data_IF_554576950979
#
_entry.id   IF_554576950979
#
_cell.length_a   1.000
_cell.length_b   1.000
_cell.length_c   1.000
_cell.angle_alpha   90.00
_cell.angle_beta   90.00
_cell.angle_gamma   90.00
#
_symmetry.space_group_name_H-M   'P 1'
#
loop_
_entity.id
_entity.type
_entity.pdbx_description
1 polymer ?
#
# COMPACT_ATOMS: atom_id res chain seq x y z
N UNK A 1 -1.54 -22.91 20.30
CA UNK A 1 -2.14 -22.78 19.14
C UNK A 1 -1.16 -23.13 17.84
N UNK A 2 -1.23 -24.56 16.56
CA UNK A 2 -0.53 -25.18 15.88
C UNK A 2 0.28 -24.22 15.75
N UNK A 3 0.43 -22.85 15.45
CA UNK A 3 0.99 -21.97 14.56
C UNK A 3 1.82 -20.61 15.00
N UNK A 4 2.03 -21.05 16.78
CA UNK A 4 2.37 -19.84 17.86
C UNK A 4 3.80 -19.42 17.29
N UNK A 5 4.80 -20.19 17.19
CA UNK A 5 6.31 -19.54 17.07
C UNK A 5 6.16 -18.75 15.49
N UNK A 6 5.48 -19.34 14.26
CA UNK A 6 5.30 -18.42 13.22
C UNK A 6 4.97 -17.32 13.37
N UNK A 7 3.72 -17.30 14.33
CA UNK A 7 2.67 -16.14 14.60
C UNK A 7 3.72 -14.74 15.35
N UNK A 8 4.39 -15.84 16.22
CA UNK A 8 5.47 -14.51 17.07
C UNK A 8 6.39 -14.48 15.93
N UNK A 9 6.87 -15.13 15.05
CA UNK A 9 8.09 -14.60 14.33
C UNK A 9 7.00 -13.69 12.56
N UNK A 10 6.35 -13.69 12.65
CA UNK A 10 5.71 -12.58 11.65
C UNK A 10 5.69 -11.33 12.68
N UNK A 11 5.12 -11.32 13.70
CA UNK A 11 4.67 -10.16 14.78
C UNK A 11 5.89 -9.91 15.09
N UNK A 12 7.38 -10.01 14.95
CA UNK A 12 8.95 -9.64 15.21
C UNK A 12 9.05 -8.46 13.91
N UNK A 13 8.39 -8.41 12.93
CA UNK A 13 9.08 -7.46 12.08
C UNK A 13 9.87 -7.70 11.40
N UNK A 14 10.29 -8.95 11.77
CA UNK A 14 11.92 -8.98 10.92
C UNK A 14 11.84 -9.93 9.63
N UNK A 15 10.34 -10.11 9.50
CA UNK A 15 10.32 -10.52 8.33
C UNK A 15 10.61 -9.55 6.50
N UNK A 16 11.22 -9.72 5.90
CA UNK A 16 10.67 -9.52 4.03
C UNK A 16 9.28 -9.55 3.93
N UNK A 17 9.16 -8.95 2.75
CA UNK A 17 7.77 -9.12 2.41
C UNK A 17 7.56 -10.56 1.00
N UNK A 18 9.23 -10.88 1.11
CA UNK A 18 9.61 -11.78 0.14
C UNK A 18 9.09 -13.17 0.92
N UNK A 19 9.78 -13.52 1.91
CA UNK A 19 9.54 -14.05 3.08
C UNK A 19 8.01 -14.43 3.47
N UNK A 20 7.52 -12.86 3.88
CA UNK A 20 5.93 -12.67 4.38
C UNK A 20 5.14 -13.96 2.96
N UNK A 21 5.75 -13.62 2.00
CA UNK A 21 4.38 -13.88 0.92
C UNK A 21 4.93 -15.62 0.92
N UNK A 22 6.06 -15.99 0.81
CA UNK A 22 6.55 -17.79 1.13
C UNK A 22 5.49 -18.12 2.04
N UNK A 23 5.52 -17.17 3.61
CA UNK A 23 5.04 -18.05 4.56
C UNK A 23 3.48 -17.80 3.95
N UNK A 24 2.64 -16.77 3.33
CA UNK A 24 1.54 -17.02 2.78
C UNK A 24 1.20 -18.01 2.10
N UNK A 25 1.65 -18.45 0.81
CA UNK A 25 1.57 -19.52 0.66
C UNK A 25 1.63 -21.24 0.36
N UNK A 26 1.95 -20.91 1.51
CA UNK A 26 2.10 -22.35 2.07
C UNK A 26 1.10 -22.34 3.36
N UNK A 27 0.83 -21.22 3.83
CA UNK A 27 -0.37 -21.22 5.06
C UNK A 27 -1.63 -21.43 4.20
N UNK A 28 -1.91 -20.49 3.17
CA UNK A 28 -2.82 -20.62 1.92
C UNK A 28 -3.14 -22.20 1.73
N UNK A 29 -2.39 -23.14 1.10
CA UNK A 29 -2.28 -24.48 0.61
C UNK A 29 -2.39 -25.16 1.88
N UNK A 30 -2.38 -25.21 3.18
CA UNK A 30 -2.55 -25.65 4.60
C UNK A 30 -3.85 -25.39 4.96
N UNK A 31 -4.61 -24.48 4.76
CA UNK A 31 -5.96 -24.39 4.82
C UNK A 31 -6.68 -24.80 3.59
N UNK A 32 -6.40 -24.79 2.52
CA UNK A 32 -6.76 -25.72 1.22
C UNK A 32 -7.22 -27.32 1.12
N UNK A 33 -5.99 -27.55 2.13
CA UNK A 33 -5.57 -28.95 2.28
C UNK A 33 -6.68 -29.02 4.12
N UNK A 34 -6.98 -28.57 3.98
CA UNK A 34 -8.32 -28.70 5.37
C UNK A 34 -7.54 -28.50 6.84
N UNK A 35 -6.14 -27.81 6.97
CA UNK A 35 -5.68 -27.32 8.49
C UNK A 35 -6.04 -25.64 8.47
N UNK A 36 -6.98 -25.68 9.31
CA UNK A 36 -8.42 -24.96 9.09
C UNK A 36 -7.73 -23.49 10.33
N UNK A 37 -6.55 -24.82 11.36
CA UNK A 37 -5.79 -22.98 12.07
C UNK A 37 -4.72 -22.47 11.21
N UNK A 38 -4.53 -22.62 9.90
CA UNK A 38 -3.50 -21.98 9.08
C UNK A 38 -4.21 -20.75 8.44
N UNK A 39 -6.02 -20.57 8.58
CA UNK A 39 -6.10 -19.39 8.86
C UNK A 39 -5.54 -17.84 9.62
N UNK A 40 -5.26 -18.27 10.83
CA UNK A 40 -4.67 -17.57 11.80
C UNK A 40 -3.21 -17.04 11.45
N UNK A 41 -2.69 -17.68 10.41
CA UNK A 41 -1.39 -17.33 10.34
C UNK A 41 -1.65 -16.47 9.01
N UNK A 42 -2.41 -16.43 8.02
CA UNK A 42 -3.07 -15.84 7.20
C UNK A 42 -3.12 -14.25 7.25
N UNK A 43 -4.20 -13.92 8.57
CA UNK A 43 -4.81 -13.37 9.38
C UNK A 43 -3.60 -12.20 10.22
N UNK A 44 -2.84 -13.27 10.48
CA UNK A 44 -1.66 -12.48 11.04
C UNK A 44 -0.67 -11.48 10.23
N UNK A 45 -0.48 -12.26 9.29
CA UNK A 45 0.10 -12.18 7.24
C UNK A 45 -0.72 -10.30 7.44
N UNK A 46 -1.95 -10.12 7.42
CA UNK A 46 -2.82 -9.23 6.89
C UNK A 46 -2.37 -8.05 7.69
N UNK A 47 -1.86 -8.56 8.92
CA UNK A 47 -1.78 -7.11 10.08
C UNK A 47 -0.03 -7.53 10.06
N UNK A 48 0.73 -7.56 8.94
CA UNK A 48 2.28 -7.68 9.27
C UNK A 48 2.51 -6.34 8.83
N UNK A 49 4.34 -6.14 9.51
CA UNK A 49 4.69 -4.78 8.87
C UNK A 49 6.18 -5.39 8.82
N UNK A 50 6.26 -5.73 7.23
CA UNK A 50 7.80 -6.00 6.61
C UNK A 50 8.78 -5.16 7.67
N UNK A 51 9.70 -5.94 6.80
CA UNK A 51 11.22 -5.12 7.74
C UNK A 51 11.75 -3.93 6.17
N UNK A 52 11.22 -4.58 5.49
CA UNK A 52 11.60 -3.66 3.70
C UNK A 52 10.63 -2.56 4.08
N UNK A 53 10.81 -1.37 3.74
CA UNK A 53 10.00 -0.35 3.62
C UNK A 53 9.59 0.13 2.21
N UNK A 54 8.65 0.59 1.75
CA UNK A 54 8.12 0.79 0.27
C UNK A 54 7.29 2.39 0.47
N UNK A 55 7.29 2.58 -0.61
CA UNK A 55 6.17 4.03 -0.31
C UNK A 55 5.55 3.80 -1.58
N UNK A 56 4.09 3.66 -1.26
CA UNK A 56 3.29 3.73 -2.98
C UNK A 56 2.54 5.14 -3.09
N UNK A 57 3.17 5.14 -4.23
CA UNK A 57 2.48 6.47 -5.08
C UNK A 57 1.38 6.12 -6.05
N UNK A 58 -0.51 6.64 -4.88
CA UNK A 58 -1.69 6.15 -5.82
C UNK A 58 -1.96 7.00 -6.61
N UNK A 59 -2.46 7.02 -7.77
CA UNK A 59 -3.20 7.45 -8.02
C UNK A 59 -4.54 7.72 -7.72
N UNK A 60 -5.37 8.60 -7.86
CA UNK A 60 -7.08 8.74 -7.60
C UNK A 60 -8.13 9.34 -8.17
N UNK A 61 -7.13 9.37 -9.43
CA UNK A 61 -8.77 10.15 -10.58
C UNK A 61 -8.64 8.87 -11.45
N UNK A 62 -9.70 7.89 -11.54
CA UNK A 62 -9.99 7.41 -12.65
C UNK A 62 -10.49 8.26 -13.91
N UNK A 63 -9.68 7.45 -14.76
CA UNK A 63 -9.62 8.00 -16.23
C UNK A 63 -8.68 9.37 -16.14
N UNK A 64 -7.99 9.47 -15.44
CA UNK A 64 -7.04 10.55 -15.23
C UNK A 64 -7.79 12.04 -14.90
N UNK A 65 -8.73 11.69 -14.74
CA UNK A 65 -10.16 12.82 -14.49
C UNK A 65 -10.32 13.20 -13.27
N UNK A 66 -10.04 15.09 -12.74
CA UNK A 66 -10.34 14.90 -11.56
C UNK A 66 -11.55 15.10 -10.89
N UNK A 67 -12.69 15.17 -12.04
CA UNK A 67 -14.10 15.04 -11.30
C UNK A 67 -14.14 13.90 -10.62
N UNK A 68 -13.47 12.70 -11.31
CA UNK A 68 -13.88 11.40 -10.68
C UNK A 68 -12.97 11.03 -9.33
N UNK A 69 -12.37 12.10 -9.16
CA UNK A 69 -11.66 12.06 -7.74
C UNK A 69 -11.90 11.18 -6.74
N UNK A 70 -11.29 9.69 -6.19
CA UNK A 70 -11.42 9.02 -4.99
C UNK A 70 -10.56 9.39 -3.67
N UNK A 71 -9.87 10.54 -3.47
CA UNK A 71 -8.88 10.52 -2.37
C UNK A 71 -10.17 11.44 -1.47
N UNK A 72 -10.69 11.87 -1.52
CA UNK A 72 -11.77 12.82 -0.37
C UNK A 72 -12.59 11.58 0.12
N UNK A 73 -13.65 10.78 -0.55
CA UNK A 73 -13.99 9.51 0.10
C UNK A 73 -13.08 8.51 0.74
N UNK A 74 -12.01 8.08 0.28
CA UNK A 74 -10.85 7.22 0.53
C UNK A 74 -10.67 7.73 2.17
N UNK A 75 -9.99 8.96 2.19
CA UNK A 75 -10.08 9.86 3.59
C UNK A 75 -11.03 9.78 4.66
N UNK A 76 -11.98 9.80 4.14
CA UNK A 76 -13.51 10.00 5.03
C UNK A 76 -13.35 8.68 5.48
N UNK A 77 -13.24 7.75 4.93
CA UNK A 77 -13.53 6.23 5.02
C UNK A 77 -12.19 5.83 5.85
N UNK A 78 -11.19 5.80 5.91
CA UNK A 78 -10.09 5.55 6.24
C UNK A 78 -9.58 4.25 5.80
N UNK A 79 -9.81 4.73 3.80
CA UNK A 79 -9.34 3.32 3.11
C UNK A 79 -8.53 3.84 1.72
N UNK A 80 -8.31 2.92 1.41
CA UNK A 80 -7.32 3.04 0.13
C UNK A 80 -7.55 1.69 -0.84
N UNK A 81 -8.24 2.03 -2.18
CA UNK A 81 -8.72 0.87 -3.25
C UNK A 81 -8.33 1.35 -4.16
N UNK A 82 -8.10 -0.12 -5.09
CA UNK A 82 -7.47 -0.27 -6.28
C UNK A 82 -8.67 -1.28 -7.07
N UNK A 83 -9.87 -0.76 -7.63
CA UNK A 83 -10.59 -1.43 -7.74
C UNK A 83 -10.78 -1.78 -9.68
N UNK A 84 -9.60 -1.21 -10.41
CA UNK A 84 -9.48 -1.21 -12.01
C UNK A 84 -8.80 -2.58 -12.27
N UNK A 85 -9.46 -3.95 -11.93
CA UNK A 85 -8.89 -5.37 -12.10
C UNK A 85 -8.78 -5.70 -13.49
N UNK A 86 -8.57 -4.66 -14.47
CA UNK A 86 -8.24 -4.89 -15.88
C UNK A 86 -6.68 -4.76 -16.25
N UNK A 87 -5.65 -4.45 -15.08
CA UNK A 87 -4.86 -4.23 -15.20
C UNK A 87 -3.82 -5.46 -13.72
N UNK A 88 -4.04 -6.55 -14.52
CA UNK A 88 -3.15 -7.47 -13.78
C UNK A 88 -1.47 -7.07 -12.87
N UNK A 89 -0.84 -6.75 -13.83
CA UNK A 89 0.60 -5.87 -13.25
C UNK A 89 0.34 -4.78 -12.10
N UNK A 90 -0.67 -3.86 -12.21
CA UNK A 90 -0.94 -2.97 -11.26
C UNK A 90 -1.59 -3.52 -9.54
N UNK A 91 -2.74 -4.77 -10.15
CA UNK A 91 -3.54 -5.30 -9.20
C UNK A 91 -2.38 -5.96 -8.24
N UNK A 92 -1.31 -6.60 -8.63
CA UNK A 92 -0.08 -7.48 -8.12
C UNK A 92 0.74 -6.56 -7.24
N UNK A 93 1.17 -5.21 -7.89
CA UNK A 93 2.04 -3.99 -7.11
C UNK A 93 0.91 -3.68 -6.04
N UNK A 94 -0.52 -3.54 -5.90
CA UNK A 94 -0.67 -3.50 -5.01
C UNK A 94 -1.23 -4.22 -4.02
N UNK A 95 -1.56 -5.38 -3.98
CA UNK A 95 -1.25 -6.34 -3.26
C UNK A 95 0.20 -6.96 -2.75
N UNK A 96 0.81 -6.20 -3.11
CA UNK A 96 2.70 -6.23 -2.20
C UNK A 96 2.52 -5.02 -0.89
N UNK A 97 1.63 -4.07 -0.87
CA UNK A 97 1.72 -3.61 -0.37
C UNK A 97 1.01 -3.33 1.57
N UNK A 98 1.97 -3.46 2.49
CA UNK A 98 1.68 -4.11 3.78
C UNK A 98 1.28 -3.13 4.68
N UNK A 99 1.05 -3.36 6.29
CA UNK A 99 0.41 -2.77 7.23
C UNK A 99 1.86 -1.85 7.92
N UNK A 100 1.77 -0.62 7.74
CA UNK A 100 3.18 0.32 7.78
C UNK A 100 3.15 1.11 7.26
N UNK A 101 3.23 0.63 5.60
CA UNK A 101 3.73 1.34 4.06
C UNK A 101 2.78 2.37 4.02
N UNK A 102 3.98 3.82 3.30
CA UNK A 102 3.56 4.94 3.55
C UNK A 102 2.82 4.85 2.23
N UNK A 103 1.68 5.45 2.07
CA UNK A 103 0.61 5.46 0.70
C UNK A 103 0.57 7.26 0.33
N UNK A 104 0.74 7.65 -0.47
CA UNK A 104 0.60 9.05 -0.71
C UNK A 104 0.12 8.93 -2.15
N UNK A 105 -1.30 9.67 -2.16
CA UNK A 105 -2.06 10.35 -3.07
C UNK A 105 -1.20 11.33 -4.12
N UNK A 106 -1.39 11.18 -5.54
CA UNK A 106 -0.66 11.47 -6.78
C UNK A 106 -1.65 11.80 -8.01
N UNK A 107 -1.28 12.89 -8.39
CA UNK A 107 -1.57 13.00 -9.90
C UNK A 107 -0.40 13.88 -10.73
N UNK A 108 -0.24 13.07 -12.12
CA UNK A 108 0.29 13.79 -13.25
C UNK A 108 0.03 15.24 -13.28
N UNK A 109 1.23 15.98 -13.37
CA UNK A 109 0.68 17.65 -13.61
C UNK A 109 1.13 17.40 -15.25
N UNK A 110 2.73 17.66 -15.61
CA UNK A 110 3.21 17.93 -16.76
C UNK A 110 4.05 16.65 -17.07
N UNK A 111 3.53 16.18 -18.09
CA UNK A 111 3.51 14.60 -18.70
C UNK A 111 5.30 14.41 -18.97
N UNK A 112 6.13 13.82 -18.35
CA UNK A 112 7.33 12.81 -18.13
C UNK A 112 8.04 13.85 -17.47
N UNK A 113 7.60 15.11 -16.00
CA UNK A 113 8.20 16.34 -15.95
C UNK A 113 7.97 15.59 -14.22
N UNK A 114 6.89 16.26 -13.70
CA UNK A 114 6.22 16.25 -12.46
C UNK A 114 5.00 15.99 -11.78
N UNK A 115 4.22 15.81 -10.88
CA UNK A 115 3.33 15.39 -10.27
C UNK A 115 2.96 16.23 -8.60
N UNK A 116 1.89 16.46 -8.40
CA UNK A 116 1.19 16.26 -7.83
C UNK A 116 0.82 15.71 -6.74
N UNK A 117 1.02 16.04 -4.90
CA UNK A 117 1.04 15.25 -4.08
C UNK A 117 -0.20 15.75 -3.32
N UNK A 118 -1.39 14.85 -2.84
CA UNK A 118 -2.26 14.98 -2.14
C UNK A 118 -2.75 14.91 -1.30
N UNK A 119 -2.04 13.83 -0.65
CA UNK A 119 -1.91 13.78 0.94
C UNK A 119 -1.26 12.50 1.27
N UNK A 120 -1.10 12.03 2.31
CA UNK A 120 -0.43 10.77 2.71
C UNK A 120 -0.84 10.10 4.15
N UNK A 121 -0.94 9.17 3.82
CA UNK A 121 -1.17 7.62 5.31
C UNK A 121 -0.46 6.93 5.59
N UNK A 122 -0.50 6.19 6.47
CA UNK A 122 -0.04 4.71 6.75
C UNK A 122 -1.14 3.57 6.79
N UNK A 123 -0.57 2.65 6.21
CA UNK A 123 -1.48 1.89 6.02
C UNK A 123 -1.58 0.80 7.67
N UNK A 124 -2.75 0.76 8.16
CA UNK A 124 -2.91 -0.04 9.53
C UNK A 124 -3.37 -1.48 9.41
N UNK A 125 -3.48 -2.11 7.95
CA UNK A 125 -3.91 -3.42 7.79
C UNK A 125 -4.27 -3.51 6.35
N UNK A 126 -4.21 -4.67 5.99
CA UNK A 126 -5.05 -5.52 4.34
C UNK A 126 -6.44 -5.87 5.03
N UNK A 127 -7.78 -5.69 4.35
CA UNK A 127 -8.97 -5.66 4.43
C UNK A 127 -9.55 -6.50 2.97
N UNK A 128 -10.88 -7.49 3.04
CA UNK A 128 -11.43 -7.66 1.86
C UNK A 128 -12.70 -7.09 1.79
N UNK A 129 -13.71 -6.78 0.93
CA UNK A 129 -15.33 -6.62 1.09
C UNK A 129 -15.75 -7.57 0.87
N UNK A 130 -17.47 -7.51 0.66
CA UNK A 130 -18.14 -8.45 0.37
C UNK A 130 -18.24 -9.31 -0.76
N UNK A 131 -17.11 -8.75 -1.99
CA UNK A 131 -17.19 -9.00 -3.24
C UNK A 131 -15.58 -10.03 -3.36
N UNK A 132 -14.70 -9.94 -2.00
CA UNK A 132 -13.46 -10.46 -1.81
C UNK A 132 -12.44 -9.06 -2.29
N UNK A 133 -12.81 -8.23 -3.03
CA UNK A 133 -12.02 -6.91 -3.12
C UNK A 133 -11.06 -6.59 -2.21
N UNK A 134 -9.90 -6.60 -2.45
CA UNK A 134 -8.53 -6.24 -1.33
C UNK A 134 -8.57 -4.95 -1.20
N UNK A 135 -8.62 -3.85 0.21
CA UNK A 135 -8.38 -2.58 0.13
C UNK A 135 -7.57 -2.48 1.27
N UNK A 136 -6.92 -1.16 1.70
CA UNK A 136 -5.83 -1.20 2.73
C UNK A 136 -6.80 -0.32 3.79
N UNK A 137 -6.81 -0.49 4.63
CA UNK A 137 -7.38 0.46 5.98
C UNK A 137 -6.10 1.42 6.09
N UNK A 138 -6.67 2.98 6.70
CA UNK A 138 -5.52 4.14 6.37
C UNK A 138 -5.70 4.39 7.61
N UNK A 139 -4.24 4.86 8.02
CA UNK A 139 -4.63 6.27 8.94
C UNK A 139 -4.17 7.30 8.34
N UNK A 140 -5.03 8.32 7.90
CA UNK A 140 -4.56 9.42 7.13
C UNK A 140 -4.05 10.55 7.60
N UNK A 141 -2.87 11.37 7.37
CA UNK A 141 -2.29 12.84 7.83
C UNK A 141 -4.16 13.69 7.83
N UNK A 142 -3.90 14.62 8.61
CA UNK A 142 -4.98 15.46 8.76
C UNK A 142 -4.38 16.79 7.77
N UNK A 143 -2.97 16.77 6.77
CA UNK A 143 -2.82 17.51 5.94
C UNK A 143 -3.20 17.02 4.62
N UNK A 144 -3.94 19.05 4.35
CA UNK A 144 -4.09 19.53 2.85
C UNK A 144 -3.35 20.08 1.95
N UNK A 145 -2.08 20.77 2.37
CA UNK A 145 -1.56 20.93 1.23
C UNK A 145 -1.34 20.12 0.11
N UNK A 146 -1.09 20.53 -0.74
CA UNK A 146 -0.76 19.97 -2.32
C UNK A 146 0.68 20.46 -2.61
N UNK A 147 1.38 19.62 -3.01
CA UNK A 147 3.19 20.23 -3.55
C UNK A 147 3.28 19.46 -4.61
N UNK A 148 4.12 20.05 -5.42
CA UNK A 148 4.49 19.71 -6.59
C UNK A 148 6.09 19.05 -6.65
N UNK A 149 6.31 17.93 -7.27
CA UNK A 149 7.54 17.53 -6.64
C UNK A 149 7.97 16.75 -8.16
N UNK A 150 9.19 16.60 -8.44
CA UNK A 150 9.56 15.78 -9.79
C UNK A 150 8.66 14.48 -10.01
N UNK A 151 8.56 13.74 -11.49
CA UNK A 151 7.86 12.48 -11.53
C UNK A 151 9.34 11.81 -11.47
N UNK A 152 9.24 10.55 -10.35
CA UNK A 152 10.06 9.50 -9.85
C UNK A 152 9.94 8.54 -10.79
N UNK A 153 9.19 8.36 -12.19
CA UNK A 153 8.54 7.42 -12.61
C UNK A 153 7.07 6.52 -12.36
N UNK A 154 6.71 7.23 -11.71
CA UNK A 154 4.77 7.25 -10.66
C UNK A 154 4.03 7.86 -12.30
N UNK A 155 4.01 6.68 -13.15
CA UNK A 155 3.55 6.94 -15.04
C UNK A 155 2.12 6.77 -14.36
N UNK A 156 1.78 5.57 -13.49
CA UNK A 156 0.60 4.75 -13.37
C UNK A 156 -0.60 4.67 -12.22
N UNK A 157 -1.41 4.17 -12.34
CA UNK A 157 -2.60 4.34 -11.11
C UNK A 157 -1.79 3.97 -10.04
N UNK A 158 -1.38 2.50 -9.74
CA UNK A 158 -0.41 1.74 -8.89
C UNK A 158 0.99 2.06 -8.70
N UNK A 159 2.34 2.86 -8.33
CA UNK A 159 3.59 2.51 -8.56
C UNK A 159 4.18 2.57 -7.16
N UNK A 160 4.85 1.48 -6.96
CA UNK A 160 5.54 1.27 -5.38
C UNK A 160 7.27 1.81 -5.52
N UNK A 161 7.30 2.22 -4.99
CA UNK A 161 9.32 2.66 -5.03
C UNK A 161 9.81 2.29 -3.73
N UNK A 162 11.34 1.76 -3.50
CA UNK A 162 11.72 1.53 -2.46
C UNK A 162 11.85 2.89 -2.01
N UNK A 163 12.86 2.80 -0.48
CA UNK A 163 12.92 4.36 -0.05
C UNK A 163 13.94 4.57 -0.55
N UNK A 164 15.20 4.21 -1.00
CA UNK A 164 16.64 4.66 -1.50
C UNK A 164 16.15 5.11 -2.72
N UNK A 165 15.28 4.86 -3.62
CA UNK A 165 14.99 5.92 -4.99
C UNK A 165 14.06 7.14 -4.63
N UNK A 166 13.46 7.08 -3.93
CA UNK A 166 12.50 8.00 -2.59
C UNK A 166 13.65 9.05 -2.64
N UNK A 167 14.57 8.59 -1.69
CA UNK A 167 15.50 9.53 -1.00
C UNK A 167 16.57 10.03 -2.16
N UNK A 168 17.01 9.39 -3.06
CA UNK A 168 17.84 9.81 -3.93
C UNK A 168 16.99 11.18 -4.99
N UNK A 169 15.71 11.00 -5.35
CA UNK A 169 15.00 11.54 -6.33
C UNK A 169 13.90 13.18 -5.84
N UNK A 170 13.41 12.67 -4.41
CA UNK A 170 12.29 13.41 -4.23
C UNK A 170 13.56 14.95 -3.05
N UNK A 171 12.62 16.12 -3.62
CA UNK A 171 13.15 17.71 -2.62
C UNK A 171 13.39 17.15 -1.22
N UNK A 172 14.00 18.25 -0.70
CA UNK A 172 13.60 18.69 0.89
C UNK A 172 12.31 18.89 1.20
N UNK A 173 11.50 19.97 0.39
CA UNK A 173 10.03 20.57 0.59
C UNK A 173 9.40 19.04 0.33
N UNK A 174 9.68 17.37 -0.10
CA UNK A 174 9.08 16.53 0.11
C UNK A 174 8.52 15.90 1.79
N UNK A 175 10.17 15.80 1.93
CA UNK A 175 10.10 15.71 3.06
C UNK A 175 9.65 16.21 4.75
N UNK A 176 9.66 17.70 4.36
CA UNK A 176 9.21 18.79 5.53
C UNK A 176 7.47 18.67 5.57
N UNK A 177 7.03 17.90 3.68
CA UNK A 177 5.35 18.05 3.53
C UNK A 177 5.33 16.89 4.64
N UNK A 178 6.15 15.64 4.54
CA UNK A 178 5.40 14.36 5.72
C UNK A 178 5.54 14.44 6.50
N UNK A 179 5.84 15.57 7.65
CA UNK A 179 5.99 15.94 8.70
C UNK A 179 5.01 16.61 9.15
N UNK A 180 4.31 17.19 8.15
CA UNK A 180 2.86 17.95 8.71
C UNK A 180 1.40 17.47 8.07
#
# INVERSE_FOLDING_TARGET
>A
MKYDKIIEKINSKTLSRAELSKIKQNAELKNRQGDTDAIHVINAIHQATPADAYILFMGFCPSADIHNRLDIEWRQKGICRFDFLESEHQAARFNTICAGDLVILKKREQFGKTMKLYGHGRVTGVAYDKDNIRYLTMNWSEQDKVIEVPLIGCNSTVDVKSIELVENEMPNEFYEWLNT
#
